data_IF_877042340334
#
_entry.id   IF_877042340334
#
_cell.length_a   1.000
_cell.length_b   1.000
_cell.length_c   1.000
_cell.angle_alpha   90.00
_cell.angle_beta   90.00
_cell.angle_gamma   90.00
#
_symmetry.space_group_name_H-M   'P 1'
#
loop_
_entity.id
_entity.type
_entity.pdbx_description
1 polymer ?
#
# COMPACT_ATOMS: atom_id res chain seq x y z
N UNK A 1 22.11 -11.43 62.69
CA UNK A 1 21.21 -11.80 61.53
C UNK A 1 21.23 -10.38 60.84
N UNK A 2 21.91 -9.75 59.55
CA UNK A 2 22.26 -8.17 59.06
C UNK A 2 22.89 -8.11 57.67
N UNK A 3 24.24 -8.74 57.46
CA UNK A 3 25.09 -8.35 56.58
C UNK A 3 25.00 -8.73 55.72
N UNK A 4 25.23 -10.23 55.95
CA UNK A 4 25.16 -11.23 54.61
C UNK A 4 24.06 -11.29 53.40
N UNK A 5 22.99 -10.98 54.19
CA UNK A 5 21.52 -10.90 53.87
C UNK A 5 21.02 -9.68 52.55
N UNK A 6 21.89 -8.40 52.94
CA UNK A 6 22.01 -7.18 52.45
C UNK A 6 22.87 -6.91 51.55
N UNK A 7 23.83 -7.79 51.73
CA UNK A 7 25.00 -7.89 50.35
C UNK A 7 24.57 -8.75 48.99
N UNK A 8 23.74 -9.70 49.80
CA UNK A 8 23.44 -10.79 48.40
C UNK A 8 22.07 -10.02 47.64
N UNK A 9 20.71 -9.62 48.40
CA UNK A 9 20.22 -8.57 48.23
C UNK A 9 20.40 -7.84 47.17
N UNK A 10 21.82 -6.87 47.14
CA UNK A 10 22.71 -5.84 46.60
C UNK A 10 22.94 -6.70 45.43
N UNK A 11 23.66 -7.50 45.77
CA UNK A 11 24.56 -8.52 44.27
C UNK A 11 23.23 -9.17 43.47
N UNK A 12 22.04 -9.55 44.11
CA UNK A 12 20.53 -9.69 43.19
C UNK A 12 20.26 -8.62 42.95
N UNK A 13 20.12 -7.46 43.17
CA UNK A 13 19.70 -6.96 42.51
C UNK A 13 20.13 -6.25 41.34
N UNK A 14 21.87 -5.74 41.83
CA UNK A 14 22.27 -5.69 40.48
C UNK A 14 22.85 -6.70 39.53
N UNK A 15 23.03 -8.00 39.47
CA UNK A 15 22.61 -8.99 38.59
C UNK A 15 21.21 -8.81 37.98
N UNK A 16 20.14 -8.61 37.88
CA UNK A 16 18.76 -8.55 37.75
C UNK A 16 18.46 -7.29 36.80
N UNK A 17 19.24 -6.25 37.42
CA UNK A 17 19.35 -4.48 36.71
C UNK A 17 20.26 -5.40 35.32
N UNK A 18 21.00 -5.86 35.59
CA UNK A 18 22.41 -5.70 34.56
C UNK A 18 21.96 -6.79 33.40
N UNK A 19 20.83 -7.80 34.01
CA UNK A 19 20.41 -8.73 33.22
C UNK A 19 18.87 -7.98 31.99
N UNK A 20 18.40 -7.15 33.38
CA UNK A 20 16.92 -6.77 32.19
C UNK A 20 17.68 -5.44 31.27
N UNK A 21 18.83 -4.92 31.75
CA UNK A 21 19.59 -3.97 30.85
C UNK A 21 20.24 -4.76 29.27
N UNK A 22 20.78 -5.75 29.35
CA UNK A 22 21.40 -6.53 28.63
C UNK A 22 20.06 -6.98 28.00
N UNK A 23 19.08 -7.91 28.49
CA UNK A 23 18.12 -7.90 27.52
C UNK A 23 16.87 -7.21 26.92
N UNK A 24 16.55 -5.63 27.62
CA UNK A 24 16.06 -4.61 27.41
C UNK A 24 16.93 -4.44 25.95
N UNK A 25 18.46 -3.88 25.82
CA UNK A 25 19.30 -3.44 24.68
C UNK A 25 19.12 -4.77 23.82
N UNK A 26 19.05 -6.06 23.84
CA UNK A 26 19.12 -7.02 23.05
C UNK A 26 17.89 -6.87 22.28
N UNK A 27 16.78 -6.49 22.89
CA UNK A 27 15.42 -6.21 22.55
C UNK A 27 15.43 -5.03 21.64
N UNK A 28 15.67 -3.94 21.83
CA UNK A 28 15.69 -2.48 21.60
C UNK A 28 16.72 -2.41 20.25
N UNK A 29 18.04 -3.99 19.92
CA UNK A 29 17.96 -3.81 18.47
C UNK A 29 17.66 -4.30 17.62
N UNK A 30 16.16 -4.64 17.52
CA UNK A 30 15.14 -5.82 16.69
C UNK A 30 14.38 -4.62 15.66
N UNK A 31 14.55 -3.33 15.94
CA UNK A 31 13.56 -2.82 14.98
C UNK A 31 14.40 -2.58 14.23
N UNK A 32 15.33 -3.41 13.50
CA UNK A 32 15.44 -3.48 11.89
C UNK A 32 14.85 -2.95 11.03
N UNK A 33 14.43 -1.42 10.65
CA UNK A 33 13.56 -1.02 9.81
C UNK A 33 13.93 -1.57 8.54
N UNK A 34 13.90 -2.84 8.14
CA UNK A 34 14.27 -3.32 6.65
C UNK A 34 14.09 -2.78 5.59
N UNK A 35 14.82 -2.19 5.23
CA UNK A 35 15.27 -1.85 3.67
C UNK A 35 14.65 -0.47 3.33
N UNK A 36 15.47 1.17 2.80
CA UNK A 36 14.70 1.68 1.86
C UNK A 36 15.23 0.56 0.77
N UNK A 37 13.58 0.88 -0.08
CA UNK A 37 14.19 0.26 -1.45
C UNK A 37 14.64 0.77 -2.23
N UNK A 38 15.74 0.80 -2.75
CA UNK A 38 16.79 1.75 -3.86
C UNK A 38 15.63 2.45 -4.80
N UNK A 39 15.42 3.70 -4.97
CA UNK A 39 14.67 4.10 -5.91
C UNK A 39 15.60 3.85 -7.32
N UNK A 40 15.70 2.46 -7.95
CA UNK A 40 16.35 2.51 -9.48
C UNK A 40 17.00 1.06 -9.25
N UNK A 41 15.87 0.12 -9.55
CA UNK A 41 16.19 -1.30 -9.80
C UNK A 41 14.92 -1.62 -10.28
N UNK A 42 14.95 -1.83 -11.56
CA UNK A 42 13.53 -2.57 -11.92
C UNK A 42 13.40 -4.70 -11.50
N UNK A 43 12.91 -4.61 -10.33
CA UNK A 43 12.20 -5.75 -10.44
C UNK A 43 11.24 -5.87 -9.07
N UNK A 44 10.20 -4.65 -9.55
CA UNK A 44 9.40 -4.74 -8.70
C UNK A 44 8.11 -3.52 -9.94
N UNK A 45 6.79 -5.33 -11.00
CA UNK A 45 5.76 -4.87 -11.76
C UNK A 45 5.70 -6.45 -11.98
N UNK A 46 5.26 -7.26 -10.77
CA UNK A 46 4.84 -8.38 -10.84
C UNK A 46 3.75 -7.68 -10.07
N UNK A 47 2.23 -7.73 -10.95
CA UNK A 47 1.06 -7.32 -10.51
C UNK A 47 0.81 -7.83 -9.37
N UNK A 48 0.76 -9.21 -9.30
CA UNK A 48 0.34 -10.30 -7.95
C UNK A 48 1.31 -10.15 -7.12
N UNK A 49 2.70 -9.93 -7.20
CA UNK A 49 3.76 -9.33 -5.66
C UNK A 49 3.05 -7.75 -5.44
N UNK A 50 2.62 -6.69 -6.29
CA UNK A 50 2.39 -5.35 -6.07
C UNK A 50 0.53 -5.83 -5.09
N UNK A 51 0.00 -6.41 -5.73
CA UNK A 51 -1.24 -6.51 -4.49
C UNK A 51 -0.80 -7.28 -3.46
N UNK A 52 -0.01 -8.55 -3.19
CA UNK A 52 0.35 -9.09 -1.90
C UNK A 52 0.88 -8.44 -1.13
N UNK A 53 1.57 -7.33 -1.83
CA UNK A 53 2.89 -6.19 -0.41
C UNK A 53 1.41 -5.30 -0.27
N UNK A 54 0.47 -5.13 -1.05
CA UNK A 54 -0.66 -3.93 -0.65
C UNK A 54 -1.44 -4.53 0.20
N UNK A 55 -2.10 -5.61 -0.10
CA UNK A 55 -2.83 -6.57 1.02
C UNK A 55 -1.99 -6.34 2.36
N UNK A 56 -0.63 -7.04 2.31
CA UNK A 56 -0.17 -7.04 3.57
C UNK A 56 0.06 -5.90 4.12
N UNK A 57 -0.45 -4.75 3.64
CA UNK A 57 -0.03 -3.21 4.66
C UNK A 57 -1.50 -2.40 4.52
N UNK A 58 -2.37 -3.73 4.29
CA UNK A 58 -3.86 -3.67 4.77
C UNK A 58 -4.83 -2.81 3.61
N UNK A 59 -4.36 -2.22 2.20
CA UNK A 59 -4.86 -2.03 1.40
C UNK A 59 -5.69 -3.31 0.38
N UNK A 60 -7.11 -2.78 0.12
CA UNK A 60 -8.16 -3.31 -0.82
C UNK A 60 -7.79 -3.05 -2.61
N UNK A 61 -6.58 -2.93 -2.60
CA UNK A 61 -6.10 -2.99 -4.14
C UNK A 61 -5.51 -3.71 -4.99
N UNK A 62 -5.99 -3.84 -6.00
CA UNK A 62 -5.30 -5.20 -6.73
C UNK A 62 -5.10 -4.54 -7.66
N UNK A 63 -3.96 -5.08 -8.24
CA UNK A 63 -2.91 -4.37 -9.35
C UNK A 63 -3.24 -5.78 -10.70
N UNK A 64 -3.20 -5.28 -11.32
CA UNK A 64 -3.82 -5.78 -12.80
C UNK A 64 -2.58 -5.66 -13.83
N UNK A 65 -2.65 -6.86 -14.08
CA UNK A 65 -2.06 -7.95 -15.78
C UNK A 65 -2.77 -7.19 -16.93
N UNK A 66 -2.27 -6.63 -17.72
CA UNK A 66 -2.78 -7.02 -19.33
C UNK A 66 -3.97 -8.01 -19.82
N UNK A 67 -4.46 -9.22 -19.23
CA UNK A 67 -5.19 -10.16 -19.59
C UNK A 67 -6.23 -9.82 -18.49
N UNK A 68 -6.74 -9.31 -17.51
CA UNK A 68 -7.46 -8.90 -16.37
C UNK A 68 -8.19 -7.83 -16.47
N UNK A 69 -7.55 -6.66 -16.84
CA UNK A 69 -7.57 -5.01 -17.42
C UNK A 69 -9.16 -5.49 -17.82
N UNK A 70 -9.78 -6.08 -19.03
CA UNK A 70 -10.48 -6.09 -19.50
C UNK A 70 -11.50 -6.63 -19.15
N UNK A 71 -11.35 -7.30 -18.24
CA UNK A 71 -12.06 -8.19 -17.62
C UNK A 71 -13.33 -7.16 -16.61
N UNK A 72 -12.10 -6.56 -15.82
CA UNK A 72 -12.67 -5.64 -14.91
C UNK A 72 -13.70 -4.79 -15.10
N UNK A 73 -13.21 -3.74 -16.97
CA UNK A 73 -13.50 -2.68 -17.45
C UNK A 73 -15.22 -3.10 -17.95
N UNK A 74 -15.82 -3.98 -18.11
CA UNK A 74 -16.78 -4.71 -18.59
C UNK A 74 -17.93 -5.15 -17.65
N UNK A 75 -17.31 -5.51 -16.33
CA UNK A 75 -17.70 -6.69 -15.27
C UNK A 75 -18.45 -6.45 -14.12
N UNK A 76 -17.56 -5.27 -13.80
CA UNK A 76 -17.71 -4.88 -12.31
C UNK A 76 -18.03 -3.26 -12.19
N UNK A 77 -18.73 -2.62 -11.09
CA UNK A 77 -18.63 -1.58 -10.95
C UNK A 77 -17.55 -1.48 -9.86
N UNK A 78 -16.36 -0.33 -10.66
CA UNK A 78 -14.90 -0.23 -10.04
C UNK A 78 -14.58 0.99 -10.03
N UNK A 79 -13.25 1.23 -9.72
CA UNK A 79 -12.06 2.25 -9.89
C UNK A 79 -11.38 1.73 -10.37
N UNK A 80 -10.73 1.95 -11.44
CA UNK A 80 -9.03 1.62 -11.86
C UNK A 80 -8.53 2.89 -12.13
N UNK A 81 -7.32 3.02 -11.38
CA UNK A 81 -6.03 4.01 -11.55
C UNK A 81 -5.18 3.26 -12.43
N UNK A 82 -4.63 3.97 -13.39
CA UNK A 82 -3.77 3.67 -14.67
C UNK A 82 -2.94 4.76 -13.94
N UNK A 83 -1.67 4.18 -13.75
CA UNK A 83 -0.19 5.01 -13.41
C UNK A 83 1.07 4.51 -14.27
N UNK A 84 1.99 5.04 -13.77
CA UNK A 84 3.47 4.56 -14.02
C UNK A 84 4.83 4.95 -13.11
N UNK A 85 5.54 4.08 -13.76
CA UNK A 85 6.50 4.16 -12.36
C UNK A 85 8.01 4.99 -12.52
N UNK A 86 7.95 5.83 -13.63
CA UNK A 86 8.37 6.76 -14.11
C UNK A 86 7.72 8.41 -14.24
N UNK A 87 7.00 8.03 -13.65
CA UNK A 87 5.84 8.86 -13.59
C UNK A 87 6.06 10.28 -12.06
N UNK A 88 6.68 10.96 -11.67
CA UNK A 88 6.51 11.56 -10.88
C UNK A 88 5.34 11.34 -10.24
N UNK A 89 3.94 12.45 -10.74
CA UNK A 89 3.26 13.03 -10.08
C UNK A 89 2.23 10.94 -9.74
N UNK A 90 2.51 10.32 -10.42
CA UNK A 90 2.24 8.42 -10.10
C UNK A 90 2.48 8.65 -8.18
N UNK A 91 3.87 8.61 -8.61
CA UNK A 91 4.51 8.04 -7.09
C UNK A 91 4.00 8.78 -5.60
N UNK A 92 3.44 10.44 -6.24
CA UNK A 92 2.36 11.10 -4.74
C UNK A 92 1.18 10.54 -5.01
N UNK A 93 0.41 10.43 -6.35
CA UNK A 93 -0.54 9.76 -6.57
C UNK A 93 -1.49 8.34 -5.99
N UNK A 94 -0.46 7.29 -5.78
CA UNK A 94 -0.72 5.95 -5.90
C UNK A 94 -0.33 5.46 -4.20
N UNK A 95 0.04 6.28 -3.62
CA UNK A 95 0.11 5.99 -2.41
C UNK A 95 -1.57 6.08 -1.76
N UNK A 96 -1.84 7.72 -2.25
CA UNK A 96 -2.92 8.40 -1.71
C UNK A 96 -4.55 7.36 -2.50
N UNK A 97 -4.31 6.94 -3.43
CA UNK A 97 -5.10 5.91 -3.55
C UNK A 97 -5.13 4.75 -2.79
N UNK A 98 -4.20 3.99 -3.00
CA UNK A 98 -3.93 2.59 -1.89
C UNK A 98 -4.56 3.38 -0.56
N UNK A 99 -4.35 4.37 0.00
CA UNK A 99 -4.94 5.04 1.08
C UNK A 99 -7.01 5.05 1.20
N UNK A 100 -7.43 5.16 0.25
CA UNK A 100 -8.70 5.42 -0.08
C UNK A 100 -9.26 4.55 0.38
N UNK A 101 -8.87 3.09 -0.14
CA UNK A 101 -9.62 1.56 -0.21
C UNK A 101 -10.07 1.62 1.09
N UNK A 102 -9.50 1.61 2.00
CA UNK A 102 -9.28 2.07 3.57
C UNK A 102 -10.32 2.57 3.79
N UNK A 103 -10.82 3.87 3.30
CA UNK A 103 -12.33 4.68 3.48
C UNK A 103 -13.59 3.90 2.73
N UNK A 104 -13.21 3.73 1.47
CA UNK A 104 -14.43 2.99 0.50
C UNK A 104 -15.67 1.51 0.95
N UNK A 105 -14.51 0.55 1.63
CA UNK A 105 -15.18 -0.15 2.61
C UNK A 105 -15.18 -1.51 1.57
N UNK A 106 -16.72 -1.43 0.54
CA UNK A 106 -16.56 -2.33 -0.63
C UNK A 106 -16.72 -1.80 -2.00
N UNK A 107 -15.98 -0.73 -2.29
CA UNK A 107 -16.07 -0.33 -3.68
C UNK A 107 -14.73 -0.99 -4.24
N UNK A 108 -14.86 -1.72 -5.15
CA UNK A 108 -14.10 -2.27 -5.91
C UNK A 108 -12.90 -1.41 -6.82
N UNK A 109 -11.48 -1.39 -5.86
CA UNK A 109 -10.66 -0.58 -6.57
C UNK A 109 -9.38 -1.03 -7.09
N UNK A 110 -8.93 -0.60 -8.21
CA UNK A 110 -7.61 -1.26 -9.01
C UNK A 110 -6.70 -0.51 -9.60
N UNK A 111 -5.39 -0.71 -9.65
CA UNK A 111 -4.51 -0.08 -10.42
C UNK A 111 -3.51 -1.12 -11.93
N UNK A 112 -3.41 -0.58 -12.63
CA UNK A 112 -2.73 -0.88 -13.86
C UNK A 112 -1.53 -0.05 -14.39
N UNK A 113 -0.32 -0.90 -14.36
CA UNK A 113 0.60 0.37 -14.69
C UNK A 113 0.61 0.61 -15.95
N UNK A 114 1.38 1.53 -16.80
CA UNK A 114 1.58 1.74 -17.92
C UNK A 114 1.99 0.41 -19.26
N UNK A 115 2.99 -0.30 -18.53
CA UNK A 115 3.17 -1.81 -19.08
C UNK A 115 2.33 -3.06 -19.57
N UNK A 116 0.83 -2.82 -18.66
CA UNK A 116 0.02 -3.52 -18.28
C UNK A 116 -1.14 -3.20 -19.52
N UNK A 117 -1.25 -2.30 -20.24
CA UNK A 117 -2.52 -1.43 -20.91
C UNK A 117 -2.01 -2.05 -22.73
N UNK A 118 -3.32 -2.18 -22.64
CA UNK A 118 -3.16 -2.91 -24.26
C UNK A 118 -3.09 -1.61 -25.28
N UNK A 119 -2.01 -2.14 -26.57
CA UNK A 119 -2.07 -1.15 -27.32
C UNK A 119 -3.59 -0.48 -27.85
N UNK A 120 -3.77 1.25 -27.94
CA UNK A 120 -4.59 1.66 -28.09
C UNK A 120 -5.94 1.32 -27.18
N UNK A 121 -5.49 1.30 -26.12
CA UNK A 121 -6.37 1.49 -24.98
C UNK A 121 -6.41 3.53 -24.72
N UNK A 122 -7.68 3.83 -24.94
CA UNK A 122 -8.53 5.28 -24.49
C UNK A 122 -7.68 6.29 -23.43
N UNK A 123 -6.48 5.30 -22.57
CA UNK A 123 -5.67 6.08 -21.48
C UNK A 123 -4.36 7.34 -21.84
N UNK A 124 -4.60 8.58 -22.35
CA UNK A 124 -3.36 9.06 -22.83
C UNK A 124 -2.18 9.36 -21.81
N UNK A 125 -2.65 9.35 -20.38
CA UNK A 125 -1.95 10.68 -19.66
C UNK A 125 -2.06 9.82 -17.92
N UNK A 126 -0.80 10.37 -17.52
CA UNK A 126 -0.79 9.62 -15.99
C UNK A 126 -0.58 10.60 -14.94
N UNK A 127 -1.35 10.37 -13.76
CA UNK A 127 -2.01 9.46 -13.49
C UNK A 127 -3.61 10.08 -13.62
N UNK A 128 -4.27 8.80 -13.96
CA UNK A 128 -5.73 8.97 -14.72
C UNK A 128 -6.44 8.12 -14.04
N UNK A 129 -7.38 8.18 -13.03
CA UNK A 129 -8.67 7.35 -12.64
C UNK A 129 -9.65 7.45 -12.83
N UNK A 130 -10.56 6.28 -13.41
CA UNK A 130 -11.63 5.92 -14.05
C UNK A 130 -12.64 4.66 -13.49
N UNK A 131 -13.58 5.46 -13.20
CA UNK A 131 -15.14 4.73 -12.72
C UNK A 131 -15.42 3.78 -13.85
N UNK A 132 -15.28 2.59 -13.60
CA UNK A 132 -16.54 1.52 -14.95
C UNK A 132 -17.80 1.15 -14.06
N UNK A 133 -18.62 1.55 -14.79
CA UNK A 133 -19.64 1.14 -14.63
C UNK A 133 -20.05 -0.63 -14.91
N UNK A 134 -20.99 -1.37 -14.29
CA UNK A 134 -21.63 -2.35 -14.60
C UNK A 134 -22.74 -2.29 -15.99
N UNK A 135 -22.76 -0.91 -16.51
CA UNK A 135 -23.26 -1.32 -18.59
C UNK A 135 -22.26 -1.32 -18.90
N UNK A 136 -20.91 -1.35 -18.75
CA UNK A 136 -19.71 -1.72 -19.62
C UNK A 136 -19.55 0.11 -20.67
N UNK A 137 -19.85 0.74 -20.69
CA UNK A 137 -20.92 1.83 -21.77
C UNK A 137 -20.51 3.72 -20.73
N UNK A 138 -20.62 3.13 -19.42
CA UNK A 138 -20.48 4.51 -18.83
C UNK A 138 -19.15 4.56 -18.03
N UNK A 139 -18.61 5.88 -18.50
CA UNK A 139 -17.19 5.77 -17.75
C UNK A 139 -17.18 7.23 -17.49
N UNK A 140 -16.56 7.61 -15.77
CA UNK A 140 -16.35 8.59 -15.60
C UNK A 140 -14.82 8.98 -15.17
N UNK A 141 -14.37 10.01 -15.49
CA UNK A 141 -12.80 10.44 -15.09
C UNK A 141 -12.89 10.80 -13.69
N UNK A 142 -12.22 10.94 -12.67
CA UNK A 142 -12.26 11.37 -11.68
C UNK A 142 -10.95 13.19 -12.44
N UNK A 143 -12.21 13.57 -11.38
CA UNK A 143 -11.77 15.06 -11.64
C UNK A 143 -11.70 15.84 -9.97
N UNK A 144 -11.78 14.94 -9.20
CA UNK A 144 -11.46 15.90 -7.94
C UNK A 144 -10.09 15.35 -6.99
N UNK A 145 -10.01 16.14 -6.16
CA UNK A 145 -8.37 16.27 -5.36
C UNK A 145 -7.85 14.59 -5.56
N UNK A 146 -6.24 15.38 -5.46
CA UNK A 146 -5.53 13.50 -5.77
C UNK A 146 -5.52 13.15 -3.95
N UNK A 147 -6.17 13.28 -3.17
CA UNK A 147 -6.46 12.99 -1.98
C UNK A 147 -7.23 11.62 -1.96
N UNK A 148 -6.95 10.84 -0.21
CA UNK A 148 -6.97 9.86 0.34
C UNK A 148 -9.28 9.75 0.33
N UNK A 149 -9.48 10.96 0.37
CA UNK A 149 -10.52 11.31 0.51
C UNK A 149 -11.02 11.77 -0.95
N UNK A 150 -10.88 11.90 -1.70
CA UNK A 150 -11.26 12.42 -3.09
C UNK A 150 -11.06 11.37 -3.74
N UNK A 151 -10.28 10.32 -3.45
CA UNK A 151 -10.61 9.12 -4.35
C UNK A 151 -11.67 7.98 -4.02
N UNK A 152 -11.38 8.32 -2.65
CA UNK A 152 -12.73 7.25 -1.80
C UNK A 152 -14.16 8.12 -2.06
N UNK A 153 -14.52 9.29 -2.42
CA UNK A 153 -15.51 9.48 -2.46
C UNK A 153 -15.84 9.55 -3.97
N UNK A 154 -14.87 9.37 -5.04
CA UNK A 154 -15.42 9.33 -5.86
C UNK A 154 -15.50 7.91 -6.22
N UNK A 155 -15.35 6.77 -5.56
CA UNK A 155 -15.49 5.47 -5.58
C UNK A 155 -16.73 5.19 -4.99
N UNK A 156 -17.33 5.81 -4.06
CA UNK A 156 -18.31 5.57 -3.08
C UNK A 156 -19.53 6.44 -4.07
N UNK A 157 -19.24 7.46 -5.18
CA UNK A 157 -20.50 8.36 -6.00
C UNK A 157 -21.54 7.05 -6.74
N UNK A 158 -22.70 7.72 -6.63
CA UNK A 158 -23.83 6.89 -7.08
C UNK A 158 -24.85 7.27 -7.56
#
# INVERSE_FOLDING_TARGET
MSSTEKDRSLIIGFVVLVVVVIVGFAIMAKTDVKGRPDAGKTSALDPKKMTEEAAAKGYEVHFLGAAELSKVEHHNDCVVMYYADWCGYCRQALPAFLEASRITGDALMYAVESRNIPKGHPVGSFPTVIRYHTDGRTREVHKGPRTPAGYASFATTH
#
